data_IF_903913346899
#
_entry.id   IF_903913346899
#
_cell.length_a   1.000
_cell.length_b   1.000
_cell.length_c   1.000
_cell.angle_alpha   90.00
_cell.angle_beta   90.00
_cell.angle_gamma   90.00
#
_symmetry.space_group_name_H-M   'P 1'
#
loop_
_entity.id
_entity.type
_entity.pdbx_description
1 polymer ?
#
# COMPACT_ATOMS: atom_id res chain seq x y z
N UNK A 1 -8.66 -4.85 5.11
CA UNK A 1 -7.87 -5.67 4.13
C UNK A 1 -6.57 -5.21 3.94
N UNK A 2 -5.32 -6.21 4.03
CA UNK A 2 -4.21 -5.79 3.52
C UNK A 2 -3.19 -6.37 2.13
N UNK A 3 -2.36 -5.13 1.69
CA UNK A 3 -1.83 -5.70 0.33
C UNK A 3 -0.43 -5.94 0.58
N UNK A 4 0.53 -6.50 0.68
CA UNK A 4 2.08 -5.97 0.26
C UNK A 4 2.49 -7.08 -1.15
N UNK A 5 3.91 -6.90 -1.39
CA UNK A 5 4.46 -7.02 -2.51
C UNK A 5 6.07 -6.47 -2.59
N UNK A 6 6.54 -8.15 -2.83
CA UNK A 6 8.13 -7.92 -2.83
C UNK A 6 8.58 -6.91 -4.37
N UNK A 7 8.94 -5.90 -3.88
CA UNK A 7 9.85 -5.72 -5.31
C UNK A 7 10.98 -5.68 -5.49
N UNK A 8 12.11 -4.87 -6.39
CA UNK A 8 13.13 -5.10 -6.69
C UNK A 8 13.93 -3.97 -6.07
N UNK A 9 13.28 -3.13 -6.75
CA UNK A 9 13.68 -1.64 -6.60
C UNK A 9 12.47 -0.85 -5.63
N UNK A 10 13.06 0.91 -5.95
CA UNK A 10 12.02 1.62 -5.14
C UNK A 10 11.83 2.91 -6.06
N UNK A 11 12.01 2.83 -7.36
CA UNK A 11 11.99 3.41 -8.41
C UNK A 11 10.62 3.57 -9.19
N UNK A 12 10.09 4.95 -9.18
CA UNK A 12 8.74 5.06 -9.85
C UNK A 12 7.72 4.21 -10.22
N UNK A 13 8.55 3.64 -11.22
CA UNK A 13 7.78 2.68 -12.80
C UNK A 13 7.36 1.47 -11.60
N UNK A 14 8.21 1.06 -10.83
CA UNK A 14 7.85 0.17 -9.30
C UNK A 14 7.37 0.45 -8.64
N UNK A 15 6.95 1.63 -8.17
CA UNK A 15 5.80 2.10 -6.77
C UNK A 15 4.13 2.05 -8.12
N UNK A 16 4.46 2.46 -9.41
CA UNK A 16 3.37 2.34 -9.99
C UNK A 16 2.64 0.76 -10.35
N UNK A 17 3.54 0.22 -10.68
CA UNK A 17 3.00 -1.23 -11.31
C UNK A 17 2.59 -2.12 -9.91
N UNK A 18 3.33 -1.64 -8.69
CA UNK A 18 2.94 -1.84 -7.59
C UNK A 18 1.13 -1.44 -7.20
N UNK A 19 1.16 -0.38 -7.08
CA UNK A 19 -0.51 0.45 -7.03
C UNK A 19 -1.08 -0.19 -8.46
N UNK A 20 -0.43 -0.73 -9.49
CA UNK A 20 -1.46 -1.17 -10.56
C UNK A 20 -1.78 -3.11 -9.99
N UNK A 21 -1.36 -3.35 -9.71
CA UNK A 21 -1.31 -4.71 -9.13
C UNK A 21 -2.04 -4.85 -7.72
N UNK A 22 -2.15 -4.08 -7.00
CA UNK A 22 -2.67 -3.57 -5.98
C UNK A 22 -4.66 -3.38 -6.11
N UNK A 23 -4.92 -2.67 -7.74
CA UNK A 23 -5.78 -2.05 -7.61
C UNK A 23 -6.57 -2.91 -8.03
N UNK A 24 -5.65 -4.05 -8.87
CA UNK A 24 -6.36 -5.56 -9.50
C UNK A 24 -6.68 -5.98 -8.16
N UNK A 25 -5.97 -6.22 -7.54
CA UNK A 25 -6.26 -7.38 -5.71
C UNK A 25 -7.50 -7.02 -5.08
N UNK A 26 -7.46 -5.85 -5.44
CA UNK A 26 -9.00 -4.96 -4.84
C UNK A 26 -10.11 -4.87 -5.45
N UNK A 27 -9.58 -4.92 -6.85
CA UNK A 27 -10.98 -4.87 -7.59
C UNK A 27 -11.28 -3.48 -8.24
N UNK A 28 -10.60 -2.36 -7.62
CA UNK A 28 -10.94 -1.38 -7.60
C UNK A 28 -9.64 -0.45 -7.31
N UNK A 29 -9.43 0.88 -7.21
CA UNK A 29 -8.90 1.77 -7.10
C UNK A 29 -9.89 2.90 -5.86
N UNK A 30 -8.51 3.57 -5.21
CA UNK A 30 -8.98 4.24 -4.20
C UNK A 30 -9.15 6.00 -4.08
N UNK A 31 -9.78 6.44 -3.79
CA UNK A 31 -10.30 8.11 -4.09
C UNK A 31 -8.69 8.78 -3.49
N UNK A 32 -8.29 8.58 -2.23
CA UNK A 32 -7.64 9.46 -1.81
C UNK A 32 -6.44 7.84 -1.22
N UNK A 33 -5.23 8.42 -1.86
CA UNK A 33 -3.93 7.80 -1.43
C UNK A 33 -2.77 8.66 -0.18
N UNK A 34 -2.76 7.81 0.94
CA UNK A 34 -1.91 8.52 1.84
C UNK A 34 -0.08 8.14 1.64
N UNK A 35 0.56 8.84 1.74
CA UNK A 35 1.91 8.62 0.83
C UNK A 35 2.60 8.90 1.97
N UNK A 36 4.10 8.61 2.43
CA UNK A 36 5.57 9.33 2.60
C UNK A 36 5.89 10.41 1.86
N UNK A 37 6.77 11.09 2.41
CA UNK A 37 7.68 12.11 1.47
C UNK A 37 8.79 11.65 0.45
N UNK A 38 8.67 10.54 0.14
CA UNK A 38 9.51 9.63 -1.01
C UNK A 38 9.73 10.14 -1.67
N UNK A 39 10.87 10.58 -2.62
CA UNK A 39 11.10 10.94 -3.47
C UNK A 39 10.51 10.86 -5.01
N UNK A 40 9.94 9.33 -5.34
CA UNK A 40 9.07 9.11 -5.81
C UNK A 40 7.92 10.08 -6.08
N UNK A 41 7.47 10.26 -4.87
CA UNK A 41 6.15 11.00 -4.58
C UNK A 41 6.43 12.25 -4.55
N UNK A 42 7.10 12.85 -3.56
CA UNK A 42 8.03 14.19 -3.00
C UNK A 42 9.10 14.64 -3.80
N UNK A 43 8.84 14.82 -5.12
CA UNK A 43 10.41 15.04 -5.74
C UNK A 43 11.16 16.44 -4.72
N UNK A 44 10.76 17.12 -3.91
CA UNK A 44 11.46 18.01 -3.28
C UNK A 44 10.29 18.53 -1.89
N UNK A 45 11.30 18.54 -0.83
CA UNK A 45 10.18 19.14 0.71
C UNK A 45 10.73 20.25 1.22
N UNK A 46 10.49 21.34 0.36
CA UNK A 46 10.11 22.74 1.29
C UNK A 46 9.09 23.19 1.93
N UNK A 47 9.08 25.03 2.06
CA UNK A 47 7.39 25.71 2.52
C UNK A 47 6.32 25.32 1.93
N UNK A 48 6.69 24.57 0.67
CA UNK A 48 5.74 23.87 -0.07
C UNK A 48 6.09 23.07 -0.96
N UNK A 49 5.23 21.87 -0.81
CA UNK A 49 6.19 20.49 -1.23
C UNK A 49 5.64 20.46 -3.33
N UNK A 50 7.15 20.07 -3.71
CA UNK A 50 6.94 19.97 -4.70
C UNK A 50 6.82 18.40 -5.44
N UNK A 51 5.29 18.17 -5.75
CA UNK A 51 5.46 16.76 -6.16
C UNK A 51 6.35 15.92 -7.29
N UNK A 52 6.14 14.76 -7.28
CA UNK A 52 6.88 13.84 -8.89
C UNK A 52 5.86 14.27 -9.94
N UNK A 53 6.08 14.73 -10.72
CA UNK A 53 5.22 15.01 -11.64
C UNK A 53 4.11 13.46 -12.84
N UNK A 54 5.78 12.81 -12.83
CA UNK A 54 5.36 11.50 -13.64
C UNK A 54 4.03 10.82 -12.87
N UNK A 55 4.43 10.98 -10.91
CA UNK A 55 3.37 9.92 -10.27
C UNK A 55 2.19 10.84 -9.80
N UNK A 56 2.22 12.40 -10.37
CA UNK A 56 0.87 12.92 -10.41
C UNK A 56 0.07 12.77 -11.35
N UNK A 57 0.56 12.48 -12.80
CA UNK A 57 0.01 12.46 -14.09
C UNK A 57 -0.80 10.94 -13.92
N UNK A 58 0.05 9.68 -13.03
CA UNK A 58 -0.71 8.64 -13.04
C UNK A 58 -1.52 8.89 -11.74
N UNK A 59 -1.72 9.78 -10.76
CA UNK A 59 -3.00 10.14 -10.04
C UNK A 59 -4.03 10.33 -10.44
N UNK A 60 -3.41 11.53 -12.00
CA UNK A 60 -4.67 12.14 -12.25
C UNK A 60 -5.05 11.11 -13.36
N UNK A 61 -4.64 10.26 -14.01
CA UNK A 61 -5.18 9.91 -14.94
C UNK A 61 -6.25 8.58 -14.64
N UNK A 62 -6.19 8.29 -12.97
CA UNK A 62 -6.77 7.67 -12.19
C UNK A 62 -7.90 8.19 -11.55
N UNK A 63 -7.63 9.79 -11.43
CA UNK A 63 -8.61 10.41 -10.49
C UNK A 63 -8.31 10.47 -8.72
N UNK A 64 -7.83 9.90 -8.37
CA UNK A 64 -7.16 9.81 -7.05
C UNK A 64 -6.14 10.73 -6.48
N UNK A 65 -6.70 11.47 -5.35
CA UNK A 65 -5.42 12.42 -4.96
C UNK A 65 -4.28 11.69 -3.73
N UNK A 66 -3.79 12.62 -4.15
CA UNK A 66 -2.08 12.52 -3.39
C UNK A 66 -2.32 13.47 -1.97
N UNK A 67 -2.06 12.55 -1.17
CA UNK A 67 -2.23 13.23 0.48
C UNK A 67 -0.71 12.21 0.96
N UNK A 68 0.10 13.98 1.26
CA UNK A 68 1.37 13.66 1.76
C UNK A 68 1.58 14.21 3.45
N UNK A 69 2.33 13.73 4.54
CA UNK A 69 2.41 13.87 6.10
C UNK A 69 3.09 15.30 6.10
N UNK A 70 2.17 15.97 6.66
CA UNK A 70 3.12 17.37 6.99
C UNK A 70 4.28 16.66 7.59
N UNK A 71 5.30 17.29 7.60
CA UNK A 71 6.92 17.60 8.38
C UNK A 71 6.42 17.46 9.27
N UNK A 72 6.79 16.41 10.43
CA UNK A 72 6.88 16.92 12.00
C UNK A 72 5.61 16.82 12.72
N UNK A 73 5.07 15.70 11.85
CA UNK A 73 3.16 15.20 12.75
C UNK A 73 3.06 13.31 12.58
N UNK A 74 4.00 13.13 13.79
CA UNK A 74 3.94 11.58 13.94
C UNK A 74 2.71 10.81 14.42
N UNK A 75 1.99 11.41 14.56
CA UNK A 75 0.08 11.51 14.75
C UNK A 75 -0.71 11.03 13.92
N UNK A 76 -0.08 11.34 12.69
CA UNK A 76 -1.07 10.73 11.55
C UNK A 76 -0.74 9.31 10.87
N UNK A 77 0.33 9.08 11.05
CA UNK A 77 1.56 7.87 10.31
C UNK A 77 1.33 6.92 11.37
N UNK A 78 0.95 6.98 12.22
CA UNK A 78 0.56 5.33 13.19
C UNK A 78 0.06 4.16 13.16
N UNK A 79 -0.74 4.39 11.63
CA UNK A 79 -1.75 2.91 11.28
C UNK A 79 -0.28 2.37 9.89
N UNK A 80 0.04 2.73 9.05
CA UNK A 80 1.18 2.86 8.02
C UNK A 80 2.50 2.18 8.52
N UNK A 81 2.85 3.06 9.88
CA UNK A 81 4.35 2.99 10.54
C UNK A 81 4.43 1.37 11.32
N UNK A 82 2.94 0.80 11.77
CA UNK A 82 2.86 -0.76 12.19
C UNK A 82 2.67 -1.59 11.07
N UNK A 83 2.89 -1.17 9.88
CA UNK A 83 2.50 -2.44 8.97
C UNK A 83 3.68 -3.14 8.97
N UNK A 84 4.71 -2.09 8.04
CA UNK A 84 6.00 -2.39 8.02
C UNK A 84 6.72 -3.45 8.64
N UNK A 85 7.07 -3.35 9.91
CA UNK A 85 7.63 -3.74 10.96
C UNK A 85 6.41 -4.94 11.54
N UNK A 86 5.14 -4.86 11.24
CA UNK A 86 4.23 -6.44 11.23
C UNK A 86 4.60 -7.42 10.08
N UNK A 87 4.62 -6.90 8.71
CA UNK A 87 5.38 -7.62 7.51
C UNK A 87 6.75 -8.47 7.84
N UNK A 88 7.58 -7.71 8.09
CA UNK A 88 8.59 -7.96 8.14
C UNK A 88 9.10 -8.86 9.58
N UNK A 89 8.44 -8.58 10.34
CA UNK A 89 8.79 -9.74 11.45
C UNK A 89 8.29 -10.84 11.56
N UNK A 90 7.17 -11.13 10.95
CA UNK A 90 6.22 -12.42 10.76
C UNK A 90 6.43 -13.20 8.89
N UNK A 91 7.59 -12.31 8.44
CA UNK A 91 7.67 -12.86 7.34
C UNK A 91 9.37 -13.42 7.40
N UNK A 92 10.22 -12.12 7.86
CA UNK A 92 11.52 -12.22 7.43
C UNK A 92 12.64 -12.45 8.70
N UNK A 93 11.60 -12.51 10.23
CA UNK A 93 12.03 -12.97 11.66
C UNK A 93 12.79 -14.29 11.66
N UNK A 94 13.61 -14.83 11.70
CA UNK A 94 14.36 -16.44 11.51
C UNK A 94 14.24 -16.87 9.87
N UNK A 95 13.58 -16.36 9.41
CA UNK A 95 13.58 -16.95 8.07
C UNK A 95 14.88 -17.09 7.36
N UNK A 96 15.28 -17.74 6.22
CA UNK A 96 16.20 -17.49 4.95
C UNK A 96 15.06 -18.09 3.85
N UNK A 97 15.35 -17.58 2.91
CA UNK A 97 14.70 -18.05 1.41
C UNK A 97 15.97 -17.82 0.11
N UNK A 98 15.82 -19.18 -0.03
CA UNK A 98 16.78 -20.04 -1.54
C UNK A 98 16.26 -18.84 -2.73
N UNK A 99 15.32 -18.11 -3.06
CA UNK A 99 15.22 -17.17 -4.00
C UNK A 99 13.87 -16.16 -3.56
N UNK A 100 14.07 -15.07 -4.98
CA UNK A 100 12.70 -13.94 -4.50
C UNK A 100 11.19 -14.38 -4.71
N UNK A 101 11.55 -15.33 -5.61
CA UNK A 101 9.90 -15.89 -5.44
C UNK A 101 9.54 -16.92 -4.75
N UNK A 102 10.24 -17.86 -4.16
CA UNK A 102 10.18 -18.44 -2.70
C UNK A 102 9.35 -17.26 -1.51
N UNK A 103 9.97 -16.18 -1.38
CA UNK A 103 9.54 -15.05 -0.47
C UNK A 103 8.28 -14.68 -0.83
N UNK A 104 8.37 -14.05 -2.46
CA UNK A 104 7.23 -13.93 -2.47
C UNK A 104 5.77 -14.96 -2.60
N UNK A 105 5.85 -16.37 -2.74
CA UNK A 105 4.75 -17.28 -2.44
C UNK A 105 4.43 -17.20 -0.51
N UNK A 106 5.58 -17.25 0.13
CA UNK A 106 5.27 -17.31 1.87
C UNK A 106 4.99 -15.51 2.36
N UNK A 107 5.33 -14.40 1.30
CA UNK A 107 4.48 -13.12 1.62
C UNK A 107 3.07 -13.45 1.20
N UNK A 108 2.43 -14.20 0.56
CA UNK A 108 1.38 -14.44 -0.48
C UNK A 108 0.35 -15.23 0.69
N UNK A 109 0.70 -16.33 0.95
CA UNK A 109 0.43 -17.13 2.07
C UNK A 109 -0.48 -16.45 3.26
N UNK A 110 1.16 -15.76 3.88
CA UNK A 110 1.08 -15.05 5.14
C UNK A 110 -0.04 -13.76 4.94
N UNK A 111 -0.24 -13.32 3.87
CA UNK A 111 -1.56 -12.17 3.58
C UNK A 111 -2.67 -12.81 3.16
N UNK A 112 -2.95 -14.11 3.02
CA UNK A 112 -4.56 -14.89 3.14
C UNK A 112 -4.63 -14.94 4.50
N UNK A 113 -3.86 -15.48 5.44
CA UNK A 113 -3.98 -15.86 6.56
C UNK A 113 -4.46 -14.28 7.50
N UNK A 114 -3.40 -13.33 7.46
CA UNK A 114 -3.21 -11.93 7.97
C UNK A 114 -4.77 -11.49 7.37
N UNK A 115 -5.52 -11.50 6.61
CA UNK A 115 -6.81 -11.04 6.11
C UNK A 115 -7.81 -11.85 6.58
N UNK A 116 -7.92 -12.85 7.16
CA UNK A 116 -8.88 -13.51 7.85
C UNK A 116 -8.55 -13.63 9.45
N UNK A 117 -7.08 -13.23 9.78
CA UNK A 117 -7.18 -12.73 11.54
C UNK A 117 -9.08 -12.21 11.90
N UNK A 118 -9.10 -12.30 12.82
CA UNK A 118 -10.36 -11.85 13.98
C UNK A 118 -9.56 -10.83 14.90
N UNK A 119 -9.92 -9.50 14.14
CA UNK A 119 -9.52 -8.42 15.25
C UNK A 119 -10.26 -8.35 16.04
N UNK A 120 -9.61 -8.19 17.55
CA UNK A 120 -10.05 -8.19 18.88
C UNK A 120 -11.12 -7.11 19.22
N UNK A 121 -10.76 -6.19 19.08
CA UNK A 121 -11.78 -5.05 19.43
C UNK A 121 -13.11 -5.10 18.30
N UNK A 122 -12.41 -4.90 16.68
CA UNK A 122 -13.69 -4.63 15.66
C UNK A 122 -14.65 -6.04 15.76
N UNK A 123 -14.09 -7.51 16.49
CA UNK A 123 -14.91 -8.72 16.16
C UNK A 123 -14.88 -9.13 14.77
N UNK A 124 -14.61 -8.09 13.58
CA UNK A 124 -14.77 -8.89 11.88
C UNK A 124 -13.10 -8.81 11.66
N UNK A 125 -12.98 -9.70 10.65
CA UNK A 125 -12.15 -9.98 9.93
C UNK A 125 -11.33 -8.40 8.58
N UNK A 126 -10.28 -7.86 8.45
CA UNK A 126 -9.93 -7.13 7.25
C UNK A 126 -10.84 -7.33 6.09
N UNK A 127 -10.69 -8.86 5.71
CA UNK A 127 -11.33 -9.20 4.74
C UNK A 127 -13.10 -8.92 4.74
N UNK A 128 -14.16 -9.52 6.03
CA UNK A 128 -15.23 -9.52 5.96
C UNK A 128 -15.35 -7.60 5.87
N UNK A 129 -14.95 -7.29 6.27
CA UNK A 129 -14.95 -5.20 6.25
C UNK A 129 -14.70 -4.68 5.11
N UNK A 130 -13.94 -5.49 4.67
CA UNK A 130 -13.37 -4.91 3.29
C UNK A 130 -14.46 -5.19 2.12
N UNK A 131 -15.15 -6.62 2.18
CA UNK A 131 -16.43 -6.84 1.21
C UNK A 131 -17.71 -5.88 1.58
N UNK A 132 -18.23 -5.57 2.96
CA UNK A 132 -18.58 -4.40 2.82
C UNK A 132 -18.06 -3.02 2.42
N UNK A 133 -17.39 -2.62 2.42
CA UNK A 133 -16.66 -1.73 2.20
C UNK A 133 -16.00 -1.41 0.60
N UNK A 134 -15.97 -2.32 -0.17
CA UNK A 134 -15.54 -2.62 -1.45
C UNK A 134 -15.95 -1.59 -2.35
N UNK A 135 -17.59 -1.69 -2.55
CA UNK A 135 -18.56 -1.32 -3.34
C UNK A 135 -17.74 0.67 -3.22
N UNK A 136 -17.05 0.85 -2.19
CA UNK A 136 -16.99 2.60 -2.13
C UNK A 136 -15.57 2.59 -3.07
N UNK A 137 -14.71 1.66 -3.71
CA UNK A 137 -13.73 2.01 -4.54
C UNK A 137 -14.54 2.29 -5.96
N UNK A 138 -13.33 2.95 -6.47
CA UNK A 138 -13.93 3.45 -8.12
C UNK A 138 -13.45 2.41 -8.74
N UNK A 139 -14.04 2.09 -9.99
CA UNK A 139 -14.14 1.00 -10.95
C UNK A 139 -13.17 0.77 -11.63
N UNK A 140 -12.34 0.20 -11.85
CA UNK A 140 -11.61 -0.34 -13.37
C UNK A 140 -12.27 -0.17 -14.31
N UNK A 141 -13.34 0.06 -15.19
CA UNK A 141 -13.42 0.05 -16.60
C UNK A 141 -13.35 1.22 -16.87
N UNK A 142 -12.33 1.90 -16.33
CA UNK A 142 -11.87 3.12 -17.39
C UNK A 142 -10.26 3.19 -18.14
N UNK A 143 -9.99 1.83 -18.57
CA UNK A 143 -8.93 1.02 -19.51
C UNK A 143 -10.09 0.38 -20.58
#
# INVERSE_FOLDING_TARGET
>A
MLYAEIVPDEKLETLIQAHLHAFEYFGGYLSEGLYDNMKTVVKKLQKQKEYNARFMDFANFYGFKVITHRPYNPKAKGKVERLVPYVRENILYGQSYSNLTELKNVLRDWLAIANQRLHSELKETPLERFEREKNHLNELSKL
#
